data_IF_004004354893
#
_entry.id   IF_004004354893
#
_cell.length_a   1.000
_cell.length_b   1.000
_cell.length_c   1.000
_cell.angle_alpha   90.00
_cell.angle_beta   90.00
_cell.angle_gamma   90.00
#
_symmetry.space_group_name_H-M   'P 1'
#
loop_
_entity.id
_entity.type
_entity.pdbx_description
1 polymer ?
#
# COMPACT_ATOMS: atom_id res chain seq x y z
N UNK A 1 26.58 14.87 -15.38
CA UNK A 1 26.22 14.61 -14.04
C UNK A 1 25.73 13.59 -14.34
N UNK A 2 25.36 12.65 -13.14
CA UNK A 2 25.27 11.57 -13.29
C UNK A 2 23.38 11.74 -12.86
N UNK A 3 22.38 11.02 -13.57
CA UNK A 3 20.96 10.98 -13.68
C UNK A 3 20.90 10.33 -12.28
N UNK A 4 19.79 10.78 -11.95
CA UNK A 4 19.44 10.44 -10.41
C UNK A 4 18.21 9.58 -10.44
N UNK A 5 18.47 7.92 -10.82
CA UNK A 5 16.93 7.21 -11.23
C UNK A 5 16.73 6.82 -10.77
N UNK A 6 15.41 6.05 -10.32
CA UNK A 6 15.11 5.39 -9.44
C UNK A 6 13.62 4.08 -10.12
N UNK A 7 13.59 2.91 -9.69
CA UNK A 7 12.79 2.30 -10.24
C UNK A 7 11.72 1.92 -9.47
N UNK A 8 10.22 1.99 -9.31
CA UNK A 8 9.23 1.12 -8.46
C UNK A 8 8.51 0.10 -9.02
N UNK A 9 8.00 -1.30 -8.41
CA UNK A 9 7.54 -2.33 -9.01
C UNK A 9 6.59 -2.73 -7.96
N UNK A 10 5.54 -2.72 -8.91
CA UNK A 10 3.74 -2.73 -8.18
C UNK A 10 3.60 -3.97 -8.27
N UNK A 11 3.60 -5.15 -7.70
CA UNK A 11 2.78 -6.43 -7.83
C UNK A 11 1.66 -6.71 -7.38
N UNK A 12 0.68 -6.68 -8.56
CA UNK A 12 -0.88 -6.93 -8.59
C UNK A 12 -1.22 -7.78 -8.95
N UNK A 13 -2.03 -8.74 -8.45
CA UNK A 13 -2.80 -9.74 -8.81
C UNK A 13 -3.42 -10.03 -10.26
N UNK A 14 -3.76 -8.70 -11.22
CA UNK A 14 -3.73 -8.47 -12.54
C UNK A 14 -2.59 -8.37 -13.34
N UNK A 15 -2.14 -7.22 -13.24
CA UNK A 15 -1.20 -6.94 -13.39
C UNK A 15 0.39 -6.17 -12.77
N UNK A 16 1.33 -7.06 -13.33
CA UNK A 16 2.45 -6.25 -12.63
C UNK A 16 3.39 -4.80 -13.55
N UNK A 17 3.76 -4.30 -12.73
CA UNK A 17 3.77 -2.50 -12.79
C UNK A 17 5.25 -1.61 -12.27
N UNK A 18 5.64 -1.29 -13.59
CA UNK A 18 7.40 -0.89 -13.48
C UNK A 18 7.44 0.26 -14.01
N UNK A 19 7.90 0.97 -13.07
CA UNK A 19 8.05 2.88 -13.23
C UNK A 19 9.46 3.05 -12.89
N UNK A 20 10.02 3.14 -14.55
CA UNK A 20 11.12 4.25 -14.03
C UNK A 20 11.26 5.80 -13.98
N UNK A 21 11.71 6.31 -13.25
CA UNK A 21 11.80 7.89 -12.97
C UNK A 21 12.50 8.65 -12.74
N UNK A 22 13.09 9.72 -13.45
CA UNK A 22 14.54 10.55 -13.16
C UNK A 22 13.98 11.63 -12.09
N UNK A 23 14.72 11.78 -10.99
CA UNK A 23 14.81 13.32 -10.34
C UNK A 23 15.41 14.58 -11.38
N UNK A 24 14.50 15.34 -12.14
CA UNK A 24 15.19 16.36 -12.53
C UNK A 24 14.84 17.63 -11.88
N UNK A 25 15.93 18.90 -11.84
CA UNK A 25 15.90 20.20 -11.02
C UNK A 25 15.63 21.00 -12.21
N UNK A 26 14.29 21.45 -11.87
CA UNK A 26 13.54 22.76 -13.31
C UNK A 26 12.92 23.94 -12.05
N UNK A 27 13.67 24.77 -12.58
CA UNK A 27 13.43 26.21 -11.95
C UNK A 27 13.41 26.36 -10.46
N UNK A 28 14.33 25.54 -10.14
CA UNK A 28 15.11 25.37 -8.71
C UNK A 28 14.06 24.51 -8.00
N UNK A 29 13.28 23.73 -8.33
CA UNK A 29 12.89 22.68 -7.65
C UNK A 29 13.03 21.22 -8.41
N UNK A 30 12.78 20.11 -7.23
CA UNK A 30 13.15 18.83 -7.72
C UNK A 30 11.70 18.34 -8.30
N UNK A 31 11.24 18.09 -9.16
CA UNK A 31 10.33 17.33 -10.12
C UNK A 31 10.60 15.65 -10.29
N UNK A 32 9.98 15.25 -10.61
CA UNK A 32 9.82 13.51 -10.78
C UNK A 32 9.52 13.20 -12.15
N UNK A 33 10.36 12.84 -13.08
CA UNK A 33 9.60 12.51 -14.48
C UNK A 33 9.90 11.05 -14.69
N UNK A 34 8.74 10.58 -15.23
CA UNK A 34 8.69 9.47 -15.48
C UNK A 34 8.94 9.17 -16.92
N UNK A 35 10.45 8.17 -17.07
CA UNK A 35 11.22 8.24 -18.58
C UNK A 35 10.97 6.74 -18.80
N UNK A 36 10.26 5.80 -18.31
CA UNK A 36 9.92 4.22 -18.74
C UNK A 36 8.90 3.65 -18.03
N UNK A 37 7.89 3.03 -18.56
CA UNK A 37 7.01 1.48 -17.91
C UNK A 37 7.08 0.56 -18.29
N UNK A 38 6.78 -0.58 -17.44
CA UNK A 38 6.93 -2.00 -17.97
C UNK A 38 5.53 -2.47 -17.28
N UNK A 39 4.41 -2.88 -17.97
CA UNK A 39 3.60 -3.40 -17.79
C UNK A 39 3.26 -5.27 -18.47
N UNK A 40 3.51 -5.89 -17.48
CA UNK A 40 2.52 -7.25 -17.67
C UNK A 40 1.30 -7.82 -17.14
N UNK A 41 0.92 -8.78 -17.61
CA UNK A 41 -0.44 -9.46 -17.18
C UNK A 41 0.67 -10.02 -15.77
N UNK A 42 -0.07 -10.28 -14.41
CA UNK A 42 0.09 -11.29 -13.39
C UNK A 42 -0.28 -12.66 -13.05
N UNK A 43 0.40 -13.40 -13.53
CA UNK A 43 0.33 -14.57 -13.14
C UNK A 43 0.99 -15.38 -12.00
N UNK A 44 -0.21 -16.52 -11.47
CA UNK A 44 1.04 -17.12 -10.41
C UNK A 44 0.24 -16.40 -8.61
N UNK A 45 -0.35 -15.45 -8.35
CA UNK A 45 -0.86 -14.67 -7.49
C UNK A 45 -2.67 -14.99 -7.55
N UNK A 46 -2.85 -15.25 -6.22
CA UNK A 46 -3.89 -15.10 -5.51
C UNK A 46 -4.48 -14.46 -4.64
N UNK A 47 -5.20 -13.00 -4.25
CA UNK A 47 -5.41 -12.40 -3.16
C UNK A 47 -4.37 -11.74 -2.90
N UNK A 48 -3.05 -11.10 -4.10
CA UNK A 48 -1.94 -11.18 -3.43
C UNK A 48 -0.90 -11.75 -2.88
N UNK A 49 -1.63 -13.31 -2.62
CA UNK A 49 -0.26 -14.21 -2.63
C UNK A 49 -0.14 -15.00 -3.34
N UNK A 50 1.63 -15.65 -3.42
CA UNK A 50 2.26 -16.60 -4.67
C UNK A 50 1.46 -17.47 -4.39
N UNK A 51 0.92 -18.21 -5.51
CA UNK A 51 0.62 -19.88 -5.72
C UNK A 51 1.30 -20.66 -6.74
N UNK A 52 2.36 -19.95 -7.07
CA UNK A 52 3.07 -20.38 -8.55
C UNK A 52 4.23 -19.41 -8.60
N UNK A 53 5.36 -19.67 -7.97
CA UNK A 53 6.09 -18.76 -7.78
C UNK A 53 6.83 -18.54 -9.35
N UNK A 54 7.31 -19.63 -10.32
CA UNK A 54 7.94 -19.40 -11.47
C UNK A 54 6.90 -18.44 -12.22
N UNK A 55 5.71 -18.15 -12.19
CA UNK A 55 4.52 -18.18 -13.31
C UNK A 55 4.89 -15.99 -12.77
N UNK A 56 4.87 -15.93 -11.42
CA UNK A 56 5.39 -14.63 -10.63
C UNK A 56 6.63 -14.07 -11.67
N UNK A 57 7.67 -14.95 -11.23
CA UNK A 57 8.95 -14.45 -11.64
C UNK A 57 9.17 -14.29 -12.94
N UNK A 58 8.24 -14.88 -13.71
CA UNK A 58 8.54 -14.75 -14.94
C UNK A 58 7.65 -13.28 -15.88
N UNK A 59 6.44 -13.21 -14.74
CA UNK A 59 5.61 -11.86 -14.99
C UNK A 59 6.50 -10.68 -14.17
N UNK A 60 7.44 -10.71 -13.23
CA UNK A 60 8.37 -9.45 -13.08
C UNK A 60 9.16 -9.19 -13.71
N UNK A 61 10.28 -10.23 -14.47
CA UNK A 61 10.83 -10.24 -15.69
C UNK A 61 10.62 -9.58 -16.67
N UNK A 62 9.28 -9.89 -17.21
CA UNK A 62 8.29 -9.42 -18.36
C UNK A 62 8.51 -7.65 -18.40
N UNK A 63 7.58 -7.34 -17.16
CA UNK A 63 7.52 -5.92 -16.84
C UNK A 63 8.45 -5.46 -17.02
N UNK A 64 9.56 -5.95 -16.23
CA UNK A 64 10.78 -5.17 -16.04
C UNK A 64 11.78 -4.88 -17.56
N UNK A 65 11.61 -5.70 -18.11
CA UNK A 65 12.00 -5.60 -19.57
C UNK A 65 11.54 -4.65 -20.30
N UNK A 66 10.27 -4.60 -20.02
CA UNK A 66 9.65 -3.56 -20.72
C UNK A 66 9.88 -2.16 -20.55
N UNK A 67 9.84 -2.08 -19.37
CA UNK A 67 10.32 -0.83 -18.52
C UNK A 67 11.90 -0.67 -18.97
N UNK A 68 12.81 -1.03 -19.30
CA UNK A 68 14.04 -1.18 -19.69
C UNK A 68 14.04 -0.63 -20.84
N UNK A 69 13.09 -1.37 -21.93
CA UNK A 69 12.68 -1.39 -23.44
C UNK A 69 12.42 0.35 -23.04
N UNK A 70 11.19 1.00 -22.63
CA UNK A 70 10.73 2.12 -22.93
C UNK A 70 11.66 2.91 -22.29
N UNK A 71 12.51 2.97 -20.96
CA UNK A 71 13.03 4.04 -20.26
C UNK A 71 14.43 4.25 -21.09
N UNK A 72 15.02 3.10 -21.56
CA UNK A 72 16.92 2.89 -22.45
C UNK A 72 17.58 2.69 -21.20
N UNK A 73 16.82 2.20 -19.86
CA UNK A 73 17.91 1.96 -18.81
C UNK A 73 17.78 1.20 -18.15
N UNK A 74 18.98 -0.17 -17.51
CA UNK A 74 19.02 -1.12 -16.74
C UNK A 74 18.36 -0.94 -15.49
N UNK A 75 17.81 -1.91 -15.15
CA UNK A 75 17.23 -2.03 -13.80
C UNK A 75 17.73 -2.59 -12.81
N UNK A 76 18.48 -2.73 -12.11
CA UNK A 76 19.36 -3.92 -10.44
C UNK A 76 18.71 -3.40 -9.82
N UNK A 77 18.09 -2.42 -8.64
CA UNK A 77 17.37 -1.98 -7.57
C UNK A 77 16.31 -1.14 -8.09
N UNK A 78 15.10 -1.35 -6.87
CA UNK A 78 13.95 -1.10 -7.30
C UNK A 78 12.77 -0.55 -5.77
N UNK A 79 11.98 0.38 -5.54
CA UNK A 79 11.21 0.57 -4.65
C UNK A 79 10.04 -0.72 -4.97
N UNK A 80 9.62 -1.58 -4.12
CA UNK A 80 8.19 -2.42 -3.98
C UNK A 80 6.98 -1.81 -3.53
N UNK A 81 6.10 -1.91 -3.69
CA UNK A 81 4.80 -1.89 -2.70
C UNK A 81 4.54 -3.48 -2.86
N UNK A 82 4.17 -3.24 -1.59
CA UNK A 82 3.34 -4.67 -0.61
C UNK A 82 1.83 -4.44 -0.90
N UNK A 83 1.05 -5.29 -1.43
CA UNK A 83 -0.35 -5.12 -1.05
C UNK A 83 -0.50 -6.95 -0.81
N UNK A 84 -2.00 -7.08 -0.94
CA UNK A 84 -2.81 -8.39 -0.40
C UNK A 84 -3.42 -8.59 0.97
N UNK A 85 -4.10 -9.60 1.48
CA UNK A 85 -4.70 -10.01 2.56
C UNK A 85 -3.75 -9.88 3.27
N UNK A 86 -2.79 -9.98 3.25
CA UNK A 86 -1.57 -10.49 4.70
C UNK A 86 -1.33 -8.85 5.20
N UNK A 87 -2.00 -7.72 4.37
CA UNK A 87 -1.53 -6.42 4.86
C UNK A 87 -2.30 -5.90 5.72
N UNK A 88 -2.03 -5.58 6.77
CA UNK A 88 -2.84 -4.62 8.14
C UNK A 88 -2.42 -3.38 8.98
N UNK A 89 -3.42 -2.81 9.87
CA UNK A 89 -2.73 -2.38 10.62
C UNK A 89 -2.94 -2.46 11.95
N UNK A 90 -2.10 -1.45 13.08
CA UNK A 90 -1.79 -2.25 14.34
C UNK A 90 -1.60 -0.92 15.25
N UNK A 91 -2.76 -0.26 15.93
CA UNK A 91 -2.07 1.17 17.24
C UNK A 91 -1.77 0.44 18.25
N UNK A 92 -0.63 0.92 18.85
CA UNK A 92 -0.27 0.76 20.29
C UNK A 92 0.15 2.15 20.91
N UNK A 93 0.08 2.25 22.17
CA UNK A 93 0.65 3.40 22.92
C UNK A 93 1.41 3.03 24.01
N UNK A 94 2.26 3.94 24.40
CA UNK A 94 3.19 3.52 25.53
C UNK A 94 3.72 5.01 25.88
N UNK A 95 4.43 4.83 27.28
CA UNK A 95 4.86 6.38 27.45
C UNK A 95 6.43 5.98 28.45
N UNK A 96 7.22 6.72 28.58
CA UNK A 96 8.40 7.02 29.20
C UNK A 96 8.62 7.69 30.05
N UNK A 97 9.25 8.13 31.16
CA UNK A 97 9.71 9.05 31.84
C UNK A 97 10.94 9.72 31.53
N UNK A 98 10.87 11.14 31.06
CA UNK A 98 12.44 11.88 30.56
C UNK A 98 12.97 11.87 31.96
N UNK A 99 14.50 11.29 32.25
CA UNK A 99 15.16 11.12 33.82
C UNK A 99 16.42 12.13 33.50
N UNK A 100 16.29 13.21 32.07
CA UNK A 100 17.44 14.13 32.27
C UNK A 100 16.94 15.05 33.19
N UNK A 101 18.01 15.46 33.89
CA UNK A 101 17.58 16.51 34.70
C UNK A 101 17.78 17.63 34.48
N UNK A 102 17.53 18.35 32.82
CA UNK A 102 16.78 19.84 32.08
C UNK A 102 15.48 19.18 31.54
N UNK A 103 15.06 18.02 31.79
CA UNK A 103 13.74 17.52 31.66
C UNK A 103 13.08 17.75 30.23
N UNK A 104 14.63 17.98 29.24
CA UNK A 104 14.39 18.63 27.69
C UNK A 104 14.08 16.86 27.17
N UNK A 105 13.33 16.87 26.16
CA UNK A 105 12.78 15.62 25.30
C UNK A 105 14.20 15.34 24.25
N UNK A 106 14.36 14.80 23.89
CA UNK A 106 15.76 14.51 22.69
C UNK A 106 15.04 13.16 21.78
N UNK A 107 16.11 13.09 20.91
CA UNK A 107 15.45 12.01 19.92
C UNK A 107 16.03 10.43 20.39
N UNK A 108 16.63 10.61 21.42
CA UNK A 108 16.56 9.43 21.62
C UNK A 108 15.47 8.68 23.11
N UNK A 109 14.99 9.67 23.63
CA UNK A 109 13.38 9.50 24.20
C UNK A 109 11.84 9.74 22.96
N UNK A 110 12.25 9.98 21.94
CA UNK A 110 11.31 9.65 21.16
C UNK A 110 11.50 7.99 20.48
N UNK A 111 13.02 7.52 20.08
CA UNK A 111 12.90 6.57 19.85
C UNK A 111 12.80 5.35 21.01
N UNK A 112 13.11 5.94 22.25
CA UNK A 112 12.34 4.49 23.35
C UNK A 112 11.45 4.51 23.52
N UNK A 113 10.33 5.32 23.76
CA UNK A 113 8.98 5.35 23.71
C UNK A 113 8.21 4.56 22.46
N UNK A 114 8.76 4.79 21.22
CA UNK A 114 8.25 4.53 20.20
C UNK A 114 9.08 3.05 19.99
N UNK A 115 9.98 2.52 20.35
CA UNK A 115 10.39 0.94 20.88
C UNK A 115 9.25 0.35 21.75
N UNK A 116 9.08 1.06 22.65
CA UNK A 116 8.28 0.41 23.94
C UNK A 116 6.86 0.18 23.20
N UNK A 117 6.12 1.41 22.36
CA UNK A 117 5.04 0.85 21.64
C UNK A 117 5.26 -0.64 21.10
N UNK A 118 5.81 -0.97 20.57
CA UNK A 118 6.62 -2.02 19.42
C UNK A 118 6.40 -3.31 20.28
N UNK A 119 7.30 -3.10 21.03
CA UNK A 119 7.72 -4.10 22.35
C UNK A 119 6.05 -3.70 23.05
N UNK A 120 4.94 -2.87 22.99
CA UNK A 120 3.98 -3.84 24.04
C UNK A 120 2.77 -3.91 22.73
N UNK A 121 2.97 -4.63 21.57
CA UNK A 121 2.33 -5.17 20.31
C UNK A 121 2.29 -6.58 20.78
N UNK A 122 0.85 -7.33 21.10
CA UNK A 122 0.97 -8.47 21.15
C UNK A 122 1.71 -9.70 20.52
N UNK A 123 2.32 -10.38 21.09
CA UNK A 123 3.62 -11.22 20.39
C UNK A 123 2.76 -12.56 19.70
N UNK A 124 1.60 -12.41 19.68
CA UNK A 124 1.00 -13.59 18.80
C UNK A 124 1.00 -12.69 17.13
N UNK A 125 0.76 -11.55 17.63
CA UNK A 125 0.80 -10.77 15.91
C UNK A 125 2.01 -10.42 15.53
N UNK A 126 2.85 -10.49 16.12
CA UNK A 126 4.20 -10.21 15.94
C UNK A 126 5.08 -11.56 15.36
N UNK A 127 4.57 -12.95 15.56
CA UNK A 127 4.97 -14.21 15.43
C UNK A 127 5.20 -14.70 14.23
N UNK A 128 4.28 -14.31 13.24
CA UNK A 128 3.73 -14.45 12.09
C UNK A 128 3.83 -12.57 11.02
N UNK A 129 4.26 -11.53 11.45
CA UNK A 129 4.07 -10.58 10.92
C UNK A 129 5.64 -9.47 11.15
N UNK A 130 5.77 -8.80 9.99
CA UNK A 130 6.70 -7.92 9.67
C UNK A 130 5.90 -6.46 9.86
N UNK A 131 6.66 -5.89 10.86
CA UNK A 131 6.21 -3.99 10.79
C UNK A 131 6.78 -3.73 9.28
N UNK A 132 5.83 -2.97 8.52
CA UNK A 132 6.89 -2.22 7.57
C UNK A 132 6.84 -0.76 7.40
N UNK A 133 5.51 -0.08 8.63
CA UNK A 133 5.96 0.63 8.66
C UNK A 133 5.61 1.30 10.03
N UNK A 134 5.92 2.13 10.38
CA UNK A 134 6.23 2.70 12.30
C UNK A 134 5.57 4.41 12.10
N UNK A 135 4.28 4.85 12.15
CA UNK A 135 4.00 6.27 12.30
C UNK A 135 3.11 6.36 13.51
N UNK A 136 3.82 7.74 14.01
CA UNK A 136 3.19 8.66 15.38
C UNK A 136 2.11 8.90 14.72
N UNK A 137 1.27 8.93 15.41
CA UNK A 137 -0.25 9.25 15.65
C UNK A 137 -0.69 10.28 16.59
N UNK A 138 0.21 10.72 17.58
CA UNK A 138 0.20 11.59 18.27
C UNK A 138 0.81 11.37 19.40
N UNK A 139 1.15 12.24 19.94
CA UNK A 139 2.23 12.41 21.48
C UNK A 139 1.78 13.63 22.74
N UNK A 140 1.94 12.80 23.71
CA UNK A 140 0.85 13.57 24.79
C UNK A 140 2.83 13.73 26.07
N UNK A 141 2.64 15.55 26.27
CA UNK A 141 3.98 15.33 27.82
C UNK A 141 2.52 15.82 28.92
N UNK A 142 3.58 14.91 29.90
CA UNK A 142 2.75 14.85 31.02
C UNK A 142 1.00 15.26 31.05
N UNK A 143 0.39 14.31 30.16
CA UNK A 143 -0.80 14.42 29.90
C UNK A 143 -2.01 14.79 29.10
N UNK A 144 -0.95 16.00 28.32
CA UNK A 144 -1.54 17.27 27.71
C UNK A 144 -1.17 16.68 26.19
N UNK A 145 -1.92 17.03 25.34
CA UNK A 145 -1.40 16.89 23.86
C UNK A 145 -0.67 17.55 23.11
N UNK A 146 0.86 17.41 22.95
CA UNK A 146 1.35 17.91 21.99
C UNK A 146 0.51 18.50 20.15
N UNK A 147 0.80 19.75 19.67
CA UNK A 147 -0.02 20.11 18.71
C UNK A 147 1.53 20.02 17.43
N UNK A 148 2.37 19.74 17.68
CA UNK A 148 3.73 20.21 16.89
C UNK A 148 3.60 18.56 16.18
N UNK A 149 4.33 18.40 15.00
CA UNK A 149 4.71 17.19 14.46
C UNK A 149 5.35 16.04 15.50
N UNK A 150 6.49 16.81 16.17
CA UNK A 150 7.51 16.22 17.03
C UNK A 150 7.38 16.48 18.50
N UNK A 151 7.59 15.87 19.76
CA UNK A 151 8.03 16.94 20.91
C UNK A 151 9.38 17.27 21.04
N UNK A 152 10.39 17.21 19.92
CA UNK A 152 11.86 17.33 20.25
C UNK A 152 11.74 18.63 20.94
N UNK A 153 12.41 18.41 21.98
CA UNK A 153 13.38 19.92 22.07
C UNK A 153 12.28 20.73 23.73
N UNK A 154 11.06 20.27 23.78
CA UNK A 154 9.92 20.41 24.55
C UNK A 154 10.38 19.98 26.44
N UNK A 155 9.64 20.22 26.88
CA UNK A 155 10.14 20.05 28.05
C UNK A 155 9.31 19.13 29.22
N UNK A 156 9.20 18.00 29.92
CA UNK A 156 8.27 17.72 30.70
C UNK A 156 9.04 15.88 31.53
N UNK A 157 8.18 15.89 32.01
CA UNK A 157 8.10 14.48 32.80
C UNK A 157 8.06 13.32 32.29
N UNK A 158 7.03 13.40 31.65
CA UNK A 158 6.30 12.01 30.93
C UNK A 158 5.97 12.08 29.61
N UNK A 159 6.71 11.58 28.67
CA UNK A 159 6.50 11.59 26.70
C UNK A 159 5.70 9.85 27.21
N UNK A 160 4.41 10.25 26.40
CA UNK A 160 3.40 9.59 25.65
C UNK A 160 3.43 9.51 24.29
N UNK A 161 3.18 8.26 23.81
CA UNK A 161 3.11 8.57 22.39
C UNK A 161 1.90 6.97 21.95
N UNK A 162 1.40 7.73 20.79
CA UNK A 162 0.64 6.34 20.29
C UNK A 162 0.81 6.31 18.72
N UNK A 163 1.04 5.17 18.22
CA UNK A 163 1.71 4.67 17.02
C UNK A 163 0.60 3.82 16.55
N UNK A 164 0.83 3.97 15.12
CA UNK A 164 0.29 2.74 13.97
C UNK A 164 1.39 2.09 13.28
N UNK A 165 1.30 0.94 13.55
CA UNK A 165 2.03 0.12 12.65
C UNK A 165 1.54 -0.63 11.71
N UNK A 166 1.96 -0.23 10.30
CA UNK A 166 1.47 -1.71 9.18
C UNK A 166 2.19 -2.59 9.43
N UNK A 167 1.39 -3.46 9.19
CA UNK A 167 2.11 -4.67 9.10
C UNK A 167 1.79 -5.87 8.26
N UNK A 168 2.79 -6.86 7.64
CA UNK A 168 2.61 -7.84 6.65
C UNK A 168 2.93 -9.40 7.10
N UNK A 169 2.03 -10.27 6.92
CA UNK A 169 2.58 -11.54 7.17
C UNK A 169 3.52 -11.86 6.35
N UNK A 170 5.13 -12.22 7.42
CA UNK A 170 6.37 -12.88 7.26
C UNK A 170 6.14 -13.47 5.73
N UNK A 171 6.02 -14.43 5.86
CA UNK A 171 6.01 -15.64 4.93
C UNK A 171 5.46 -14.94 3.61
N UNK A 172 5.25 -14.39 3.52
CA UNK A 172 4.13 -13.71 2.30
C UNK A 172 5.01 -12.80 1.78
N UNK A 173 5.50 -11.76 2.67
CA UNK A 173 6.63 -10.97 2.36
C UNK A 173 7.90 -10.95 1.47
N UNK A 174 8.35 -12.35 2.64
CA UNK A 174 9.68 -13.10 2.08
C UNK A 174 9.03 -14.44 0.70
N UNK A 175 8.60 -14.20 0.33
CA UNK A 175 7.81 -15.05 -1.15
C UNK A 175 8.41 -14.30 -1.65
N UNK A 176 7.53 -12.61 -1.65
CA UNK A 176 7.95 -11.75 -2.54
C UNK A 176 8.97 -11.61 -3.09
N UNK A 177 9.52 -10.87 -1.89
CA UNK A 177 11.13 -10.93 -2.30
C UNK A 177 12.01 -11.79 -2.54
N UNK A 178 11.86 -13.49 -2.21
CA UNK A 178 12.60 -14.26 -3.25
C UNK A 178 12.87 -13.92 -4.63
N UNK A 179 10.95 -13.92 -4.64
CA UNK A 179 10.68 -13.79 -6.34
C UNK A 179 11.21 -12.73 -7.26
N UNK A 180 11.59 -11.48 -6.42
CA UNK A 180 11.93 -10.35 -7.02
C UNK A 180 13.46 -10.80 -7.01
N UNK A 181 14.15 -11.02 -5.95
CA UNK A 181 15.67 -11.38 -6.07
C UNK A 181 15.99 -12.35 -7.51
N UNK A 182 14.79 -13.42 -7.35
CA UNK A 182 15.33 -14.32 -8.70
C UNK A 182 15.17 -13.60 -10.08
N UNK A 183 13.97 -12.68 -10.02
CA UNK A 183 13.68 -11.81 -11.23
C UNK A 183 15.51 -10.83 -11.50
N UNK A 184 16.07 -10.90 -10.77
CA UNK A 184 17.37 -10.31 -10.79
C UNK A 184 17.11 -8.68 -10.45
N UNK A 185 16.36 -8.41 -9.11
CA UNK A 185 16.07 -7.06 -8.66
C UNK A 185 16.22 -7.11 -6.94
N UNK A 186 17.14 -5.98 -7.03
CA UNK A 186 17.59 -5.29 -5.80
C UNK A 186 16.55 -5.02 -4.59
N UNK A 187 15.93 -5.40 -3.90
CA UNK A 187 14.65 -4.57 -3.06
C UNK A 187 15.79 -3.37 -2.45
N UNK A 188 15.24 -1.69 -2.77
CA UNK A 188 15.94 -1.00 -1.97
C UNK A 188 15.10 -0.74 -0.28
N UNK A 189 13.58 -0.73 -0.75
CA UNK A 189 12.78 -0.58 0.40
C UNK A 189 11.43 -1.06 -0.14
N UNK A 190 10.63 -1.44 1.02
CA UNK A 190 9.45 -1.91 0.57
C UNK A 190 8.05 -1.33 1.65
N UNK A 191 6.96 -0.94 0.24
CA UNK A 191 6.12 0.19 1.00
C UNK A 191 4.94 -0.61 0.98
N UNK A 192 3.88 -0.12 1.80
CA UNK A 192 2.79 -0.55 1.66
C UNK A 192 2.39 -0.08 0.50
N UNK A 193 1.60 -0.77 -0.26
CA UNK A 193 0.83 -0.66 -1.84
C UNK A 193 -0.63 0.98 -1.69
N UNK A 194 -1.43 0.55 -0.59
CA UNK A 194 -2.31 1.54 -0.34
C UNK A 194 -1.41 3.04 0.37
N UNK A 195 -0.24 3.13 0.99
CA UNK A 195 0.03 4.15 1.46
C UNK A 195 1.10 5.16 0.26
N UNK A 196 1.37 4.16 -0.03
CA UNK A 196 2.17 4.46 -1.64
C UNK A 196 1.13 5.21 -2.65
N UNK A 197 0.23 4.62 -2.81
CA UNK A 197 -0.88 5.35 -3.87
C UNK A 197 -0.92 6.49 -2.97
N UNK A 198 -1.09 6.67 -1.84
CA UNK A 198 -1.81 7.80 -1.18
C UNK A 198 -0.69 9.21 -1.67
N UNK A 199 0.43 8.80 -2.00
CA UNK A 199 1.40 10.22 -2.03
C UNK A 199 1.02 11.00 -3.66
N UNK A 200 0.36 9.70 -4.56
CA UNK A 200 0.40 10.95 -5.52
C UNK A 200 -1.29 10.77 -5.93
N UNK A 201 -2.05 10.17 -5.18
CA UNK A 201 -3.45 10.19 -5.49
C UNK A 201 -4.47 11.09 -4.38
N UNK A 202 -3.75 11.41 -3.79
CA UNK A 202 -4.48 12.86 -2.17
C UNK A 202 -3.39 13.69 -2.27
N UNK A 203 -4.16 15.10 -2.32
CA UNK A 203 -4.00 16.18 -1.87
C UNK A 203 -3.45 15.95 -0.76
N UNK A 204 -2.65 17.05 -0.12
CA UNK A 204 -2.51 17.38 1.49
C UNK A 204 -3.84 17.78 1.90
N UNK A 205 -4.54 18.45 1.25
CA UNK A 205 -5.93 19.38 1.54
C UNK A 205 -6.62 18.30 2.12
N UNK A 206 -6.92 17.31 0.84
CA UNK A 206 -7.71 16.12 1.99
C UNK A 206 -7.33 15.55 2.36
N UNK A 207 -5.78 15.11 2.70
CA UNK A 207 -5.45 14.28 3.90
C UNK A 207 -5.67 15.36 5.29
N UNK A 208 -5.12 16.77 5.48
CA UNK A 208 -5.88 17.33 6.48
C UNK A 208 -7.12 17.42 6.51
N UNK A 209 -7.83 17.32 5.57
CA UNK A 209 -9.49 17.38 6.25
C UNK A 209 -10.17 16.22 6.60
N UNK A 210 -9.53 15.16 6.23
CA UNK A 210 -10.34 13.73 6.63
C UNK A 210 -10.74 12.68 5.19
N UNK A 211 -10.03 11.45 4.91
CA UNK A 211 -10.63 10.99 3.96
C UNK A 211 -9.74 9.67 3.68
N UNK A 212 -10.96 9.01 3.35
CA UNK A 212 -10.75 7.44 2.77
C UNK A 212 -10.37 7.19 1.60
N UNK A 213 -8.90 6.68 1.24
CA UNK A 213 -8.77 6.13 0.19
C UNK A 213 -8.94 4.42 -0.12
N UNK A 214 -9.59 4.64 -0.71
CA UNK A 214 -10.27 2.82 -1.12
C UNK A 214 -9.19 2.68 -2.87
N UNK A 215 -8.72 1.53 -2.49
CA UNK A 215 -8.18 0.83 -4.02
C UNK A 215 -8.83 -0.29 -4.13
N UNK A 216 -9.28 -0.53 -5.33
CA UNK A 216 -9.76 -1.66 -5.43
C UNK A 216 -9.64 -1.96 -6.85
N UNK A 217 -8.79 -3.33 -6.36
CA UNK A 217 -7.83 -4.06 -7.52
C UNK A 217 -8.47 -5.28 -7.86
N UNK A 218 -8.16 -6.26 -8.48
CA UNK A 218 -8.45 -7.41 -9.29
C UNK A 218 -9.28 -8.48 -8.41
N UNK A 219 -8.85 -8.74 -6.94
CA UNK A 219 -9.28 -9.56 -6.05
C UNK A 219 -9.17 -9.39 -4.92
N UNK A 220 -8.33 -7.79 -4.55
CA UNK A 220 -8.33 -6.93 -3.31
C UNK A 220 -8.46 -5.63 -3.15
N UNK A 221 -9.47 -5.45 -2.07
CA UNK A 221 -9.50 -3.93 -2.00
C UNK A 221 -9.14 -3.12 -0.46
N UNK A 222 -8.27 -2.39 -0.61
CA UNK A 222 -7.33 -2.16 0.16
C UNK A 222 -8.04 -0.34 0.80
N UNK A 223 -7.94 -0.35 1.91
CA UNK A 223 -8.72 1.47 2.48
C UNK A 223 -7.45 2.06 3.05
N UNK A 224 -7.17 3.00 3.13
CA UNK A 224 -6.66 4.07 4.25
C UNK A 224 -7.56 4.68 4.67
N UNK A 225 -7.89 5.44 6.14
CA UNK A 225 -8.36 6.49 6.60
C UNK A 225 -7.07 7.55 6.50
N UNK A 226 -6.73 8.81 6.15
CA UNK A 226 -6.80 9.78 6.59
C UNK A 226 -6.88 10.88 7.60
N UNK A 227 -6.55 11.13 8.39
CA UNK A 227 -7.12 12.52 9.37
C UNK A 227 -5.71 13.22 9.66
N UNK A 228 -5.65 14.77 9.97
CA UNK A 228 -4.65 15.67 10.08
C UNK A 228 -3.09 15.14 9.07
N UNK A 229 -3.67 14.72 7.97
CA UNK A 229 -2.40 14.36 6.79
C UNK A 229 -1.62 13.38 7.69
N UNK A 230 -2.33 12.55 8.87
CA UNK A 230 -1.42 11.03 9.18
C UNK A 230 -2.56 10.00 8.75
N UNK A 231 -1.97 8.87 7.93
CA UNK A 231 -2.99 7.62 7.66
C UNK A 231 -3.33 6.84 9.32
N UNK A 232 -4.45 7.02 10.07
CA UNK A 232 -4.91 6.47 10.91
C UNK A 232 -5.31 5.04 11.25
N UNK A 233 -5.72 4.35 10.03
CA UNK A 233 -6.41 3.44 9.90
C UNK A 233 -5.76 2.82 8.63
N UNK A 234 -5.19 1.40 8.07
CA UNK A 234 -5.45 0.68 6.59
C UNK A 234 -6.01 -0.93 7.51
N UNK A 235 -6.55 -1.03 6.20
CA UNK A 235 -7.17 -2.19 5.80
C UNK A 235 -7.71 -3.15 4.17
N UNK A 236 -7.37 -4.41 4.08
CA UNK A 236 -7.60 -5.39 3.11
C UNK A 236 -8.27 -6.33 3.15
N UNK A 237 -9.15 -5.58 2.22
CA UNK A 237 -10.06 -6.80 2.02
C UNK A 237 -9.89 -8.17 0.88
N UNK A 238 -10.65 -9.50 1.33
CA UNK A 238 -10.40 -10.18 -0.10
C UNK A 238 -11.84 -10.12 -1.28
N UNK A 239 -11.99 -8.94 -1.97
CA UNK A 239 -12.97 -8.59 -2.53
C UNK A 239 -12.38 -7.54 -3.81
N UNK A 240 -12.70 -7.79 -5.02
CA UNK A 240 -11.97 -7.10 -6.13
C UNK A 240 -13.02 -7.07 -7.24
N UNK A 241 -12.54 -6.51 -8.23
CA UNK A 241 -13.10 -5.89 -9.40
C UNK A 241 -13.50 -7.87 -10.28
N UNK A 242 -12.65 -8.57 -9.96
CA UNK A 242 -13.48 -9.91 -10.26
C UNK A 242 -14.58 -10.79 -9.82
N UNK A 243 -14.59 -10.10 -8.67
CA UNK A 243 -16.06 -10.68 -7.80
C UNK A 243 -17.30 -10.16 -8.23
N UNK A 244 -17.22 -8.82 -9.05
CA UNK A 244 -18.59 -8.01 -10.25
C UNK A 244 -18.31 -8.90 -11.02
N UNK A 245 -17.25 -9.43 -11.90
CA UNK A 245 -16.89 -10.09 -13.33
C UNK A 245 -17.52 -11.59 -13.12
N UNK A 246 -17.36 -11.77 -11.61
CA UNK A 246 -17.90 -13.60 -11.56
C UNK A 246 -19.77 -12.93 -11.00
N UNK A 247 -20.38 -11.94 -10.69
CA UNK A 247 -21.46 -11.90 -10.43
C UNK A 247 -21.94 -11.63 -12.32
N UNK A 248 -21.49 -10.79 -12.98
CA UNK A 248 -22.29 -10.50 -14.34
C UNK A 248 -22.33 -12.14 -14.91
N UNK A 249 -21.11 -13.12 -15.07
CA UNK A 249 -21.03 -14.12 -15.37
C UNK A 249 -22.17 -15.46 -15.05
N UNK A 250 -22.49 -15.49 -13.60
CA UNK A 250 -23.60 -16.14 -13.27
C UNK A 250 -24.97 -15.24 -13.61
N UNK A 251 -25.03 -14.21 -13.29
CA UNK A 251 -26.62 -13.36 -13.33
C UNK A 251 -26.83 -13.39 -14.82
N UNK A 252 -25.83 -13.73 -15.88
CA UNK A 252 -26.40 -13.37 -17.43
C UNK A 252 -25.95 -14.64 -17.81
N UNK A 253 -25.89 -15.89 -17.11
CA UNK A 253 -25.07 -17.29 -17.73
C UNK A 253 -24.40 -17.37 -19.03
N UNK A 254 -23.17 -16.13 -18.92
CA UNK A 254 -22.12 -16.31 -20.14
C UNK A 254 -20.74 -16.54 -19.83
N UNK A 255 -19.76 -16.65 -20.67
CA UNK A 255 -18.11 -16.99 -19.83
C UNK A 255 -17.68 -16.03 -19.28
N UNK A 256 -16.84 -16.58 -18.08
CA UNK A 256 -15.94 -15.22 -17.47
C UNK A 256 -15.30 -14.56 -18.71
N UNK A 257 -14.64 -14.44 -19.72
CA UNK A 257 -14.27 -13.81 -20.32
C UNK A 257 -14.84 -12.96 -20.79
N UNK A 258 -16.45 -12.98 -21.74
CA UNK A 258 -17.09 -11.87 -21.96
C UNK A 258 -17.69 -11.18 -21.04
N UNK A 259 -17.87 -11.99 -19.79
CA UNK A 259 -18.57 -11.22 -18.76
C UNK A 259 -17.64 -9.67 -18.51
N UNK A 260 -16.41 -10.34 -18.00
CA UNK A 260 -15.48 -8.91 -18.29
C UNK A 260 -15.11 -8.07 -19.66
N UNK A 261 -15.36 -8.71 -20.81
CA UNK A 261 -15.72 -8.06 -21.50
C UNK A 261 -17.37 -6.78 -21.34
N UNK A 262 -18.06 -7.43 -21.11
CA UNK A 262 -19.24 -6.61 -20.82
C UNK A 262 -19.13 -5.65 -19.78
N UNK A 263 -18.34 -5.86 -18.88
CA UNK A 263 -17.85 -4.81 -17.51
C UNK A 263 -17.04 -4.08 -17.89
N UNK A 264 -15.96 -4.06 -18.64
CA UNK A 264 -15.47 -3.04 -18.96
C UNK A 264 -15.78 -2.22 -20.24
N UNK A 265 -17.26 -2.26 -20.58
CA UNK A 265 -18.00 -1.63 -21.79
C UNK A 265 -17.60 -2.56 -23.00
N UNK A 266 -16.83 -3.46 -23.26
CA UNK A 266 -16.89 -4.00 -24.36
C UNK A 266 -18.20 -4.08 -25.22
N UNK A 267 -18.30 -4.22 -26.45
CA UNK A 267 -19.53 -5.26 -27.35
C UNK A 267 -19.14 -6.40 -26.99
N UNK A 268 -20.37 -6.84 -26.17
CA UNK A 268 -20.65 -8.49 -25.81
C UNK A 268 -21.53 -9.04 -27.30
N UNK A 269 -20.98 -10.07 -27.80
CA UNK A 269 -21.48 -11.38 -28.13
C UNK A 269 -23.38 -11.08 -28.25
N UNK A 270 -23.74 -10.93 -27.51
CA UNK A 270 -25.08 -10.63 -27.34
C UNK A 270 -25.60 -9.75 -26.20
N UNK A 271 -26.90 -8.71 -26.87
CA UNK A 271 -27.34 -7.77 -26.43
C UNK A 271 -27.95 -8.09 -25.02
N UNK A 272 -27.69 -7.65 -24.32
CA UNK A 272 -27.79 -7.87 -22.77
C UNK A 272 -28.77 -6.62 -21.90
N UNK A 273 -30.01 -6.94 -21.25
CA UNK A 273 -30.94 -5.67 -21.10
C UNK A 273 -30.02 -5.00 -19.87
N UNK A 274 -29.57 -3.64 -20.32
CA UNK A 274 -28.59 -2.66 -19.57
C UNK A 274 -29.25 -2.59 -18.13
N UNK A 275 -30.56 -2.44 -17.91
CA UNK A 275 -30.25 -2.52 -16.32
C UNK A 275 -30.11 -3.57 -15.62
N UNK A 276 -30.37 -4.85 -16.06
CA UNK A 276 -29.94 -6.29 -15.53
C UNK A 276 -27.91 -5.85 -15.05
N UNK A 277 -27.70 -5.50 -16.04
CA UNK A 277 -25.83 -5.39 -15.78
C UNK A 277 -25.85 -4.04 -14.89
N UNK A 278 -26.40 -3.36 -14.74
CA UNK A 278 -26.58 -2.07 -13.74
C UNK A 278 -27.03 -2.34 -12.00
N UNK A 279 -27.99 -3.02 -12.08
CA UNK A 279 -28.67 -4.07 -10.84
C UNK A 279 -27.21 -5.27 -10.50
N UNK A 280 -26.34 -5.69 -11.12
CA UNK A 280 -25.90 -6.55 -10.59
C UNK A 280 -24.50 -5.88 -10.32
N UNK A 281 -23.61 -4.79 -11.04
CA UNK A 281 -22.70 -4.15 -10.23
C UNK A 281 -22.75 -3.44 -9.27
N UNK A 282 -24.15 -2.81 -9.47
CA UNK A 282 -24.57 -1.94 -8.36
C UNK A 282 -24.61 -2.63 -6.88
N UNK A 283 -25.26 -4.01 -6.83
CA UNK A 283 -25.17 -4.60 -5.63
C UNK A 283 -23.57 -4.96 -5.00
N UNK A 284 -22.97 -5.74 -5.77
CA UNK A 284 -21.50 -5.92 -5.64
C UNK A 284 -20.90 -4.89 -4.98
N UNK A 285 -20.81 -3.09 -5.26
CA UNK A 285 -20.61 -2.21 -5.38
C UNK A 285 -20.91 -1.92 -3.98
N UNK A 286 -22.41 -2.06 -3.62
CA UNK A 286 -23.39 -2.08 -2.48
C UNK A 286 -22.31 -2.98 -0.85
N UNK A 287 -22.09 -4.14 -1.42
CA UNK A 287 -21.10 -4.65 -0.81
C UNK A 287 -19.87 -4.12 -0.42
N UNK A 288 -18.80 -3.90 -1.19
CA UNK A 288 -17.91 -3.07 -0.93
C UNK A 288 -17.68 -1.71 -0.34
N UNK A 289 -19.03 -1.17 -0.62
CA UNK A 289 -18.66 0.29 0.33
C UNK A 289 -19.31 -0.14 1.34
N UNK A 290 -19.98 -1.36 1.80
CA UNK A 290 -20.76 -1.75 3.39
C UNK A 290 -18.88 -2.36 4.12
N UNK A 291 -18.71 -2.56 3.38
CA UNK A 291 -17.17 -2.66 4.18
C UNK A 291 -16.28 -1.86 4.14
N UNK A 292 -16.32 -0.90 3.55
CA UNK A 292 -15.35 0.72 3.50
C UNK A 292 -16.19 1.24 4.52
N UNK A 293 -17.42 1.78 5.05
CA UNK A 293 -18.38 1.85 6.18
C UNK A 293 -18.40 1.41 7.24
N UNK A 294 -18.12 0.16 7.76
CA UNK A 294 -17.79 -0.83 8.54
C UNK A 294 -16.38 -0.67 9.19
N UNK A 295 -15.76 0.04 8.67
CA UNK A 295 -14.20 0.29 8.89
C UNK A 295 -13.92 1.23 9.56
#
# INVERSE_FOLDING_TARGET
>A
MARNVTAGIDIGTSQIKVVVAELVRENGKNITRVIGTGLSESRGLRHGYIINGEDVTQSIRSAIKLAEKTSGIKINKAFVSVGGIGLSSISSSASAIISRADLQITELDIEKVSRMCEESLPTNLLQNNRILHSIPLSYKIDGKPVLAKTPLGMKGTKLEVKMLFIVCLDPHLNDLLEKIDEAGIDVIDCLAAPIASSFVTLTKQQKMAGCVLANIGSETMSIVVFENNIPISLEVFPIGSTDITNDIALGLKIPLEEAENVKIGGLGSTSFPKKKLDEIISARLADMFELIENH
#
